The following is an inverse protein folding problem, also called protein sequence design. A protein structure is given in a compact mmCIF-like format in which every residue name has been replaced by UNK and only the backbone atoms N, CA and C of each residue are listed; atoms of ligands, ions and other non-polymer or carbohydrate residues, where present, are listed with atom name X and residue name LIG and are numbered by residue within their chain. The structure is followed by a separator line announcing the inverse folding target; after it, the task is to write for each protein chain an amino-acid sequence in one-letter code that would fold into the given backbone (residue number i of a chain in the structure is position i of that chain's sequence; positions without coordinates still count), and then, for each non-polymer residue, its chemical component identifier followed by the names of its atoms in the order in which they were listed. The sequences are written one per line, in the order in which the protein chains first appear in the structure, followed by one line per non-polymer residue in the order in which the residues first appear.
data_IF_249306112953
#
_entry.id   IF_249306112953
#
_cell.length_a   1.000
_cell.length_b   1.000
_cell.length_c   1.000
_cell.angle_alpha   90.00
_cell.angle_beta   90.00
_cell.angle_gamma   90.00
#
_symmetry.space_group_name_H-M   'P 1'
#
loop_
_entity.id
_entity.type
_entity.pdbx_description
1 polymer ?
#
# COMPACT_ATOMS: atom_id res chain seq x y z
N UNK A 1 -3.91 -16.23 3.01
CA UNK A 1 -5.09 -15.03 2.93
C UNK A 1 -4.86 -13.57 2.38
N UNK A 2 -5.39 -13.13 1.34
CA UNK A 2 -5.34 -12.28 0.78
C UNK A 2 -6.70 -11.38 1.02
N UNK A 3 -6.51 -10.16 1.55
CA UNK A 3 -7.43 -9.12 2.08
C UNK A 3 -7.21 -7.91 0.77
N UNK A 4 -7.86 -7.76 -0.21
CA UNK A 4 -7.88 -6.33 -0.75
C UNK A 4 -7.98 -4.98 0.14
N UNK A 5 -7.93 -4.36 -0.23
CA UNK A 5 -7.79 -2.65 0.41
C UNK A 5 -7.67 -1.37 -0.10
N UNK A 6 -8.14 -0.46 -0.07
CA UNK A 6 -7.84 0.72 -0.85
C UNK A 6 -7.86 1.78 -0.06
N UNK A 7 -6.55 2.75 -0.48
CA UNK A 7 -6.88 4.20 -0.02
C UNK A 7 -6.19 4.87 -0.83
N UNK A 8 -7.72 6.02 -0.69
CA UNK A 8 -7.08 7.34 -1.70
C UNK A 8 -7.53 6.63 -3.04
N UNK A 9 -7.92 5.63 -3.36
CA UNK A 9 -8.06 5.23 -4.69
C UNK A 9 -7.37 4.56 -5.15
N UNK A 10 -6.13 4.11 -4.44
CA UNK A 10 -4.92 3.23 -4.68
C UNK A 10 -5.55 1.62 -4.25
N UNK A 11 -5.32 1.08 -4.67
CA UNK A 11 -5.22 -0.50 -4.53
C UNK A 11 -4.85 -1.33 -3.71
N UNK A 12 -4.33 -1.74 -2.99
CA UNK A 12 -3.34 -2.80 -2.13
C UNK A 12 -3.53 -4.01 -1.58
N UNK A 13 -3.07 -4.86 -0.85
CA UNK A 13 -3.29 -6.20 -0.47
C UNK A 13 -2.58 -6.09 0.21
N UNK A 14 -3.38 -6.99 1.77
CA UNK A 14 -2.62 -7.51 2.67
C UNK A 14 -2.38 -9.32 2.88
N UNK A 15 -1.14 -9.43 2.69
CA UNK A 15 -1.17 -11.13 2.13
C UNK A 15 -0.37 -11.43 3.68
N UNK A 16 -1.00 -12.77 4.36
CA UNK A 16 -0.85 -13.15 5.17
C UNK A 16 -0.08 -14.81 4.85
N UNK A 17 1.99 -14.47 5.10
CA UNK A 17 2.91 -15.60 4.93
C UNK A 17 2.78 -16.29 6.58
N UNK A 18 4.12 -17.03 6.12
CA UNK A 18 4.67 -17.93 8.01
C UNK A 18 5.55 -17.16 8.46
N UNK A 19 6.10 -15.70 7.77
CA UNK A 19 6.63 -14.74 8.84
C UNK A 19 5.92 -13.59 9.32
N UNK A 20 4.32 -13.45 8.99
CA UNK A 20 3.52 -12.29 9.31
C UNK A 20 2.74 -11.86 8.48
N UNK A 21 2.46 -10.47 8.10
CA UNK A 21 1.80 -10.32 7.29
C UNK A 21 2.80 -9.25 6.16
N UNK A 22 2.20 -8.55 4.77
CA UNK A 22 2.80 -7.83 4.16
C UNK A 22 1.92 -7.07 3.43
N UNK A 23 2.21 -5.98 3.02
CA UNK A 23 1.24 -5.33 2.21
C UNK A 23 2.20 -5.14 0.74
N UNK A 24 1.23 -5.69 -0.19
CA UNK A 24 1.56 -5.70 -1.80
C UNK A 24 1.10 -4.41 -2.56
N UNK A 25 1.77 -3.73 -2.78
CA UNK A 25 1.49 -2.25 -2.97
C UNK A 25 1.68 -1.97 -4.76
N UNK A 26 0.62 -1.54 -5.72
CA UNK A 26 1.09 -1.78 -7.15
C UNK A 26 1.82 -0.75 -7.21
N UNK A 27 3.13 -0.75 -7.90
CA UNK A 27 4.10 0.12 -8.39
C UNK A 27 5.37 0.48 -7.40
N UNK A 28 5.10 -0.10 -5.77
CA UNK A 28 6.09 -0.11 -4.75
C UNK A 28 6.41 -1.32 -4.59
N UNK A 29 6.00 -2.41 -4.63
CA UNK A 29 6.15 -3.61 -4.16
C UNK A 29 5.52 -4.52 -2.96
N UNK A 30 6.09 -4.88 -2.11
CA UNK A 30 5.88 -5.64 -0.99
C UNK A 30 6.60 -5.18 0.11
N UNK A 31 6.07 -4.85 1.17
CA UNK A 31 6.95 -4.16 2.49
C UNK A 31 7.59 -5.29 3.35
N UNK A 32 8.13 -5.15 4.20
CA UNK A 32 8.66 -6.27 5.25
C UNK A 32 7.69 -6.72 5.62
N UNK A 33 7.68 -7.77 6.65
CA UNK A 33 6.85 -8.60 7.61
C UNK A 33 6.67 -7.75 8.85
N UNK A 34 5.48 -7.65 8.68
CA UNK A 34 4.69 -7.06 10.15
C UNK A 34 4.21 -8.18 11.17
N UNK A 35 3.71 -7.79 12.13
CA UNK A 35 3.29 -9.25 13.63
C UNK A 35 1.69 -8.53 13.15
N UNK A 36 0.93 -7.85 12.71
CA UNK A 36 -0.46 -7.89 12.58
C UNK A 36 -0.89 -7.43 10.86
N UNK A 37 -2.05 -7.40 10.81
CA UNK A 37 -2.33 -6.61 9.47
C UNK A 37 -2.82 -4.95 9.70
N UNK A 38 -2.84 -4.60 10.43
CA UNK A 38 -3.20 -3.53 11.60
C UNK A 38 -1.45 -2.74 11.23
N UNK A 39 -0.47 -3.03 11.22
CA UNK A 39 0.74 -2.68 11.00
C UNK A 39 0.99 -2.35 9.84
N UNK A 40 0.50 -3.84 9.18
CA UNK A 40 0.96 -3.72 7.61
C UNK A 40 0.17 -2.88 6.82
N UNK A 41 -1.00 -2.61 7.62
CA UNK A 41 -1.86 -1.47 6.71
C UNK A 41 -1.52 0.12 6.75
N UNK A 42 -0.70 0.10 8.18
CA UNK A 42 -0.15 1.43 8.87
C UNK A 42 0.60 1.75 7.78
N UNK A 43 1.73 0.98 7.57
CA UNK A 43 2.48 1.00 6.27
C UNK A 43 2.29 1.49 5.27
N UNK A 44 1.49 0.49 4.83
CA UNK A 44 0.72 0.55 3.39
C UNK A 44 0.31 2.68 3.44
N UNK A 45 -0.23 2.91 4.23
CA UNK A 45 -1.09 4.17 4.08
C UNK A 45 0.09 5.25 3.96
N UNK A 46 1.30 4.88 5.20
CA UNK A 46 1.98 5.56 5.15
C UNK A 46 2.76 6.07 3.73
N UNK A 47 3.24 4.90 2.92
CA UNK A 47 3.73 4.94 1.92
C UNK A 47 2.90 5.03 0.47
N UNK A 48 1.77 4.89 0.32
CA UNK A 48 1.01 5.81 -0.08
C UNK A 48 1.05 6.76 -0.45
N UNK A 49 0.66 7.53 0.81
CA UNK A 49 0.99 8.70 1.27
C UNK A 49 1.78 9.62 1.01
N UNK A 50 3.01 8.66 1.55
CA UNK A 50 4.47 9.68 1.02
C UNK A 50 4.79 9.64 -0.25
N UNK A 51 4.47 8.68 -1.32
CA UNK A 51 4.90 8.40 -2.26
C UNK A 51 4.49 8.04 -3.36
N UNK A 52 3.48 7.46 -3.27
CA UNK A 52 2.51 6.98 -4.61
C UNK A 52 1.47 8.36 -4.98
N UNK A 53 0.89 8.58 -3.85
CA UNK A 53 0.13 10.00 -4.23
C UNK A 53 -0.09 10.98 -4.24
N UNK A 54 1.24 11.76 -3.68
CA UNK A 54 2.18 12.99 -4.82
C UNK A 54 1.97 12.75 -6.41
N UNK A 55 2.73 11.60 -6.63
CA UNK A 55 2.96 11.15 -7.87
C UNK A 55 1.91 10.62 -9.16
N UNK A 56 0.63 10.83 -7.83
CA UNK A 56 -0.54 10.62 -9.13
C UNK A 56 -1.68 11.87 -8.98
N UNK A 57 -1.14 12.73 -7.56
CA UNK A 57 -1.62 14.04 -7.99
C UNK A 57 -1.16 15.44 -8.95
N UNK A 58 0.08 14.61 -9.20
CA UNK A 58 1.11 15.50 -10.16
C UNK A 58 0.76 14.98 -11.67
N UNK A 59 0.47 13.75 -11.52
CA UNK A 59 0.21 13.64 -12.94
C UNK A 59 -1.08 13.74 -13.78
N UNK A 60 -2.44 14.02 -12.59
CA UNK A 60 -3.26 14.52 -12.79
C UNK A 60 -3.44 16.04 -13.32
N UNK A 61 -2.66 16.93 -12.76
CA UNK A 61 -2.79 17.43 -12.63
C UNK A 61 -2.26 18.47 -14.03
N UNK A 62 -0.73 17.43 -14.47
CA UNK A 62 -0.16 17.61 -15.55
C UNK A 62 -1.19 17.12 -17.17
N UNK A 63 -2.05 16.36 -16.74
CA UNK A 63 -3.06 15.78 -17.64
C UNK A 63 -3.92 16.76 -17.78
N UNK A 64 -4.87 17.57 -16.92
CA UNK A 64 -5.42 18.60 -17.16
C UNK A 64 -5.33 20.10 -17.99
#
# INVERSE_FOLDING_TARGET
MVIPLTHEGIEFSLIRETRGWTAHIPRFGKTMYFASPEEATDEAVRLIDAFLLPRLLRGAAKAA
#
